data_IF_573299809068
#
_entry.id   IF_573299809068
#
_cell.length_a   1.000
_cell.length_b   1.000
_cell.length_c   1.000
_cell.angle_alpha   90.00
_cell.angle_beta   90.00
_cell.angle_gamma   90.00
#
_symmetry.space_group_name_H-M   'P 1'
#
loop_
_entity.id
_entity.type
_entity.pdbx_description
1 polymer ?
#
# COMPACT_ATOMS: atom_id res chain seq x y z
N UNK A 1 -45.30 13.46 46.83
CA UNK A 1 -44.78 14.40 46.02
C UNK A 1 -43.25 13.10 45.86
N UNK A 2 -42.91 12.36 45.39
CA UNK A 2 -41.82 11.19 45.63
C UNK A 2 -41.08 11.65 44.25
N UNK A 3 -39.93 12.34 44.11
CA UNK A 3 -38.99 12.22 42.86
C UNK A 3 -38.14 10.86 43.01
N UNK A 4 -38.73 10.50 41.79
CA UNK A 4 -37.76 9.29 41.25
C UNK A 4 -36.54 9.41 40.40
N UNK A 5 -35.40 9.25 41.53
CA UNK A 5 -33.77 9.80 40.73
C UNK A 5 -33.45 8.63 39.89
N UNK A 6 -34.07 8.57 38.01
CA UNK A 6 -33.39 7.53 37.45
C UNK A 6 -31.89 7.82 37.76
N UNK A 7 -31.77 6.92 37.95
CA UNK A 7 -29.75 6.18 37.34
C UNK A 7 -29.57 6.14 35.80
N UNK A 8 -28.89 7.41 35.94
CA UNK A 8 -27.93 7.00 34.53
C UNK A 8 -27.09 5.76 34.45
N UNK A 9 -27.77 4.69 34.38
CA UNK A 9 -26.93 3.57 33.94
C UNK A 9 -25.94 3.43 32.88
N UNK A 10 -24.97 3.31 32.88
CA UNK A 10 -24.09 2.66 32.04
C UNK A 10 -24.30 2.47 30.30
N UNK A 11 -24.65 3.06 29.38
CA UNK A 11 -24.71 2.86 28.13
C UNK A 11 -23.58 2.29 27.30
N UNK A 12 -22.63 1.72 28.20
CA UNK A 12 -21.61 0.81 27.36
C UNK A 12 -21.96 -0.60 27.08
N UNK A 13 -22.55 -0.65 25.39
CA UNK A 13 -23.15 -1.65 24.91
C UNK A 13 -21.48 -2.17 24.03
N UNK A 14 -21.50 -3.27 25.35
CA UNK A 14 -20.37 -3.91 25.06
C UNK A 14 -20.62 -4.81 24.08
N UNK A 15 -20.76 -5.12 22.91
CA UNK A 15 -20.65 -6.35 22.13
C UNK A 15 -20.13 -7.80 22.30
N UNK A 16 -21.25 -8.83 23.11
CA UNK A 16 -20.83 -9.77 23.12
C UNK A 16 -19.48 -10.60 22.40
N UNK A 17 -18.20 -10.51 22.52
CA UNK A 17 -17.33 -11.29 22.05
C UNK A 17 -15.63 -10.18 21.81
N UNK A 18 -15.98 -8.52 22.26
CA UNK A 18 -15.12 -7.83 21.70
C UNK A 18 -14.00 -8.24 22.60
N UNK A 19 -12.69 -8.08 22.83
CA UNK A 19 -11.05 -8.70 23.32
C UNK A 19 -10.92 -7.81 24.78
N UNK A 20 -11.27 -7.16 25.92
CA UNK A 20 -11.21 -6.54 26.96
C UNK A 20 -9.64 -6.72 27.49
N UNK A 21 -9.27 -8.05 27.39
CA UNK A 21 -7.85 -7.73 27.43
C UNK A 21 -6.48 -6.98 26.77
N UNK A 22 -6.00 -5.96 27.81
CA UNK A 22 -4.57 -5.45 26.90
C UNK A 22 -3.61 -6.55 25.75
N UNK A 23 -3.19 -5.84 25.26
CA UNK A 23 -2.31 -7.18 24.25
C UNK A 23 -0.59 -6.62 24.77
N UNK A 24 0.36 -7.01 25.05
CA UNK A 24 1.29 -7.31 25.77
C UNK A 24 2.32 -6.67 24.89
N UNK A 25 3.83 -6.16 25.18
CA UNK A 25 4.70 -5.83 24.73
C UNK A 25 5.48 -6.86 23.41
N UNK A 26 5.35 -8.07 23.60
CA UNK A 26 5.56 -9.21 22.74
C UNK A 26 4.73 -9.51 21.81
N UNK A 27 3.45 -9.26 21.87
CA UNK A 27 2.62 -9.31 20.91
C UNK A 27 3.07 -7.76 19.94
N UNK A 28 2.81 -6.70 20.34
CA UNK A 28 2.80 -5.54 19.48
C UNK A 28 4.37 -5.13 18.73
N UNK A 29 5.14 -6.00 19.54
CA UNK A 29 6.42 -6.22 18.97
C UNK A 29 6.55 -7.03 17.31
N UNK A 30 5.48 -8.43 18.02
CA UNK A 30 5.54 -9.29 16.92
C UNK A 30 4.50 -8.73 15.88
N UNK A 31 3.73 -8.28 16.04
CA UNK A 31 2.69 -7.78 15.02
C UNK A 31 3.29 -6.76 14.12
N UNK A 32 4.19 -5.70 14.83
CA UNK A 32 4.91 -5.22 13.92
C UNK A 32 6.19 -5.20 12.67
N UNK A 33 6.84 -6.16 14.01
CA UNK A 33 7.68 -6.69 13.07
C UNK A 33 7.55 -7.75 11.27
N UNK A 34 6.33 -8.63 11.78
CA UNK A 34 5.59 -8.92 11.11
C UNK A 34 4.81 -7.96 9.72
N UNK A 35 4.59 -7.04 10.07
CA UNK A 35 4.02 -6.21 9.10
C UNK A 35 5.08 -5.43 8.55
N UNK A 36 6.22 -4.68 9.30
CA UNK A 36 7.41 -4.52 8.17
C UNK A 36 7.90 -5.95 7.52
N UNK A 37 8.59 -7.20 8.14
CA UNK A 37 8.56 -8.37 7.19
C UNK A 37 8.14 -8.39 6.02
N UNK A 38 6.74 -8.58 6.03
CA UNK A 38 5.47 -8.22 4.72
C UNK A 38 6.02 -7.08 4.09
N UNK A 39 5.85 -5.65 4.39
CA UNK A 39 5.99 -4.66 3.49
C UNK A 39 8.15 -4.67 2.85
N UNK A 40 8.98 -5.41 4.14
CA UNK A 40 10.09 -6.14 3.19
C UNK A 40 9.88 -6.66 1.92
N UNK A 41 9.65 -8.04 2.15
CA UNK A 41 9.35 -8.60 1.44
C UNK A 41 8.91 -8.54 -0.13
N UNK A 42 7.48 -7.43 0.00
CA UNK A 42 6.41 -7.07 -1.01
C UNK A 42 7.24 -5.45 -1.75
N UNK A 43 7.52 -4.42 -0.93
CA UNK A 43 7.60 -3.06 -1.49
C UNK A 43 8.97 -3.28 -2.66
N UNK A 44 10.08 -4.27 -1.50
CA UNK A 44 11.92 -4.42 -2.15
C UNK A 44 11.36 -4.70 -3.73
N UNK A 45 10.70 -5.72 -4.35
CA UNK A 45 10.72 -6.25 -5.59
C UNK A 45 9.72 -5.06 -6.58
N UNK A 46 8.78 -4.70 -5.71
CA UNK A 46 7.93 -3.64 -6.65
C UNK A 46 8.66 -2.48 -6.93
N UNK A 47 9.55 -1.72 -5.96
CA UNK A 47 10.25 -0.82 -6.13
C UNK A 47 11.50 -0.85 -7.16
N UNK A 48 12.14 -2.12 -6.96
CA UNK A 48 13.72 -1.83 -7.41
C UNK A 48 13.75 -3.29 -7.59
N UNK A 49 13.86 -4.28 -7.19
CA UNK A 49 14.39 -5.19 -7.75
C UNK A 49 13.70 -6.14 -8.56
N UNK A 50 12.66 -6.39 -8.89
CA UNK A 50 11.88 -6.68 -10.27
C UNK A 50 12.49 -5.67 -11.17
N UNK A 51 12.28 -4.51 -11.28
CA UNK A 51 12.86 -3.45 -12.81
C UNK A 51 14.44 -3.76 -12.83
N UNK A 52 15.47 -4.17 -11.87
CA UNK A 52 16.59 -4.57 -12.39
C UNK A 52 16.92 -5.96 -13.10
N UNK A 53 15.91 -7.14 -12.12
CA UNK A 53 15.49 -8.31 -13.21
C UNK A 53 15.23 -8.62 -14.25
N UNK A 54 14.04 -7.83 -14.71
CA UNK A 54 13.33 -7.78 -15.86
C UNK A 54 14.58 -6.70 -16.80
N UNK A 55 15.54 -5.72 -16.62
CA UNK A 55 16.11 -5.45 -17.27
C UNK A 55 17.64 -6.17 -17.88
N UNK A 56 18.09 -6.98 -16.55
CA UNK A 56 19.18 -7.62 -16.88
C UNK A 56 18.32 -8.92 -18.10
N UNK A 57 17.14 -8.64 -18.61
CA UNK A 57 16.77 -10.14 -19.41
C UNK A 57 16.50 -9.78 -20.65
N UNK A 58 15.73 -8.35 -20.49
CA UNK A 58 15.29 -8.45 -21.67
C UNK A 58 15.40 -6.68 -21.83
N UNK A 59 16.83 -5.95 -22.30
CA UNK A 59 16.71 -4.83 -22.00
C UNK A 59 16.00 -3.36 -23.15
N UNK A 60 15.65 -3.99 -23.66
CA UNK A 60 14.69 -3.57 -24.84
C UNK A 60 13.81 -3.16 -24.57
N UNK A 61 13.23 -4.51 -24.43
CA UNK A 61 11.32 -4.58 -24.11
C UNK A 61 11.05 -4.39 -22.26
N UNK A 62 12.11 -3.93 -21.64
CA UNK A 62 11.85 -4.00 -20.28
C UNK A 62 10.78 -3.31 -19.71
N UNK A 63 10.74 -2.01 -20.30
CA UNK A 63 9.27 -0.83 -19.74
C UNK A 63 8.04 -1.43 -19.72
N UNK A 64 8.03 -2.83 -21.15
CA UNK A 64 6.47 -3.22 -21.57
C UNK A 64 6.46 -4.52 -20.59
N UNK A 65 7.88 -4.70 -20.18
CA UNK A 65 7.58 -6.61 -19.74
C UNK A 65 7.28 -6.33 -18.24
N UNK A 66 8.13 -5.04 -17.44
CA UNK A 66 7.96 -5.11 -15.83
C UNK A 66 6.31 -4.77 -15.86
N UNK A 67 5.68 -3.61 -17.08
CA UNK A 67 4.37 -3.09 -17.02
C UNK A 67 3.62 -4.50 -16.48
N UNK A 68 3.82 -5.24 -17.73
CA UNK A 68 2.70 -6.51 -17.87
C UNK A 68 2.93 -7.46 -16.14
N UNK A 69 4.50 -7.93 -16.11
CA UNK A 69 4.76 -8.36 -14.42
C UNK A 69 3.96 -7.45 -13.40
N UNK A 70 4.11 -6.58 -12.87
CA UNK A 70 3.21 -5.36 -12.25
C UNK A 70 2.30 -5.25 -12.42
N UNK A 71 1.36 -5.19 -13.34
CA UNK A 71 0.36 -4.78 -13.52
C UNK A 71 -0.71 -6.43 -13.63
N UNK A 72 -0.28 -7.46 -13.78
CA UNK A 72 -0.92 -8.67 -13.83
C UNK A 72 -1.10 -8.81 -12.14
N UNK A 73 0.18 -8.60 -11.64
CA UNK A 73 0.32 -9.29 -10.49
C UNK A 73 -0.31 -7.97 -8.81
N UNK A 74 -0.53 -6.90 -9.55
CA UNK A 74 -1.45 -6.01 -8.92
C UNK A 74 -3.07 -6.13 -8.88
N UNK A 75 -3.31 -7.23 -10.70
CA UNK A 75 -4.76 -7.27 -10.59
C UNK A 75 -5.14 -8.78 -9.92
N UNK A 76 -4.35 -9.54 -9.71
CA UNK A 76 -4.66 -10.65 -8.84
C UNK A 76 -4.34 -10.01 -7.08
N UNK A 77 -3.92 -9.49 -6.84
CA UNK A 77 -4.02 -8.69 -5.03
C UNK A 77 -5.03 -7.94 -4.93
N UNK A 78 -5.76 -7.25 -5.76
CA UNK A 78 -6.93 -6.48 -5.86
C UNK A 78 -7.94 -8.11 -5.57
N UNK A 79 -7.98 -8.91 -6.28
CA UNK A 79 -8.95 -9.99 -5.87
C UNK A 79 -8.33 -11.00 -4.80
N UNK A 80 -7.28 -11.17 -4.47
CA UNK A 80 -6.91 -12.16 -3.75
C UNK A 80 -7.13 -11.53 -1.82
N UNK A 81 -7.08 -10.62 -1.77
CA UNK A 81 -7.10 -9.93 -0.31
C UNK A 81 -8.50 -9.99 0.07
N UNK A 82 -9.87 -9.56 -0.35
CA UNK A 82 -10.98 -9.86 0.18
C UNK A 82 -11.88 -11.46 -0.18
N UNK A 83 -11.13 -12.12 -0.90
CA UNK A 83 -11.37 -13.59 -1.10
C UNK A 83 -10.49 -13.80 -0.01
N UNK A 84 -9.45 -13.95 0.54
CA UNK A 84 -8.65 -14.56 1.00
C UNK A 84 -8.94 -14.43 3.06
N UNK A 85 -9.63 -12.84 2.94
CA UNK A 85 -9.93 -12.33 4.14
C UNK A 85 -11.21 -13.41 5.01
N UNK A 86 -12.43 -13.57 3.29
CA UNK A 86 -13.72 -14.32 3.86
C UNK A 86 -13.16 -15.34 3.94
N UNK A 87 -12.40 -16.29 3.11
CA UNK A 87 -11.76 -17.22 3.33
C UNK A 87 -10.95 -17.71 4.87
N UNK A 88 -10.27 -16.68 5.38
CA UNK A 88 -9.58 -16.86 6.40
C UNK A 88 -10.69 -16.94 7.84
N UNK A 89 -12.09 -16.17 7.59
CA UNK A 89 -12.84 -15.81 8.56
C UNK A 89 -13.54 -17.00 8.49
N UNK A 90 -13.64 -17.98 7.50
CA UNK A 90 -14.08 -19.28 7.80
C UNK A 90 -13.54 -20.03 7.88
N UNK A 91 -12.18 -20.06 8.03
CA UNK A 91 -11.31 -21.25 8.39
C UNK A 91 -11.66 -21.88 9.34
N UNK A 92 -11.83 -23.36 10.18
CA UNK A 92 -11.91 -24.08 11.48
C UNK A 92 -10.55 -24.94 11.24
N UNK A 93 -9.25 -24.39 11.39
CA UNK A 93 -8.00 -25.23 11.73
C UNK A 93 -7.79 -25.56 13.31
N UNK A 94 -7.22 -26.87 13.05
CA UNK A 94 -6.96 -27.44 14.75
C UNK A 94 -5.94 -26.23 14.99
N UNK A 95 -5.03 -25.58 14.50
CA UNK A 95 -4.10 -24.77 14.71
C UNK A 95 -4.82 -23.21 14.64
N UNK A 96 -5.56 -22.80 14.88
CA UNK A 96 -6.80 -21.67 15.13
C UNK A 96 -6.88 -21.30 13.45
N UNK A 97 -7.65 -20.35 13.35
CA UNK A 97 -8.29 -19.34 11.97
C UNK A 97 -6.92 -18.47 11.16
N UNK A 98 -6.40 -17.60 11.71
CA UNK A 98 -5.49 -16.76 11.06
C UNK A 98 -3.99 -17.64 10.86
N UNK A 99 -3.45 -18.13 12.28
CA UNK A 99 -2.36 -18.96 11.96
C UNK A 99 -2.14 -20.22 10.25
N UNK A 100 -3.21 -20.57 10.16
CA UNK A 100 -2.56 -21.33 8.50
C UNK A 100 -2.51 -20.90 7.53
N UNK A 101 -3.07 -19.54 7.39
CA UNK A 101 -2.80 -18.35 6.34
C UNK A 101 -1.39 -17.42 6.47
N UNK A 102 -1.18 -16.78 7.42
CA UNK A 102 0.38 -16.34 7.95
C UNK A 102 1.07 -17.26 7.55
N UNK A 103 1.35 -18.91 7.50
CA UNK A 103 2.39 -19.76 7.52
C UNK A 103 2.29 -19.93 6.44
N UNK A 104 0.93 -20.87 6.02
CA UNK A 104 0.81 -20.59 4.24
C UNK A 104 1.49 -19.94 3.24
N UNK A 105 0.63 -18.69 3.53
CA UNK A 105 0.70 -17.64 2.87
C UNK A 105 2.48 -17.09 2.47
N UNK A 106 3.27 -16.76 3.87
CA UNK A 106 4.66 -16.67 3.75
C UNK A 106 5.51 -17.79 3.30
N UNK A 107 5.09 -19.14 2.93
CA UNK A 107 5.72 -20.07 2.71
C UNK A 107 5.50 -19.97 1.12
N UNK A 108 4.29 -19.80 0.67
CA UNK A 108 4.09 -19.92 -0.67
C UNK A 108 4.52 -18.99 -1.53
N UNK A 109 4.16 -17.63 -0.91
CA UNK A 109 4.90 -16.49 -1.52
C UNK A 109 6.86 -16.51 -1.40
N UNK A 110 7.13 -17.03 -0.52
CA UNK A 110 8.61 -16.70 -0.23
C UNK A 110 9.13 -17.69 -1.75
N UNK A 111 8.40 -18.74 -1.76
CA UNK A 111 9.15 -20.19 -2.49
C UNK A 111 8.86 -19.17 -3.88
N UNK A 112 7.47 -18.56 -4.12
CA UNK A 112 7.43 -17.76 -5.50
C UNK A 112 8.60 -17.07 -5.70
N UNK A 113 8.96 -16.00 -4.92
CA UNK A 113 10.20 -15.19 -4.81
C UNK A 113 11.38 -15.89 -4.62
N UNK A 114 11.56 -17.45 -4.69
CA UNK A 114 12.73 -17.90 -5.00
C UNK A 114 12.88 -18.11 -6.73
N UNK A 115 11.77 -18.30 -7.23
CA UNK A 115 11.54 -18.52 -8.26
C UNK A 115 11.67 -17.37 -9.42
N UNK A 116 11.50 -16.12 -8.69
CA UNK A 116 11.85 -14.91 -9.47
C UNK A 116 13.64 -14.75 -9.24
N UNK A 117 14.22 -14.81 -8.27
CA UNK A 117 15.30 -14.79 -7.65
C UNK A 117 16.17 -15.74 -8.98
N UNK A 118 16.19 -16.81 -9.60
CA UNK A 118 16.57 -17.85 -9.89
C UNK A 118 15.84 -18.15 -11.62
N UNK A 119 14.95 -17.49 -12.01
CA UNK A 119 14.09 -17.96 -13.31
C UNK A 119 15.26 -16.57 -14.30
N UNK A 120 15.41 -17.26 -15.02
CA UNK A 120 15.79 -16.24 -16.53
C UNK A 120 14.57 -16.29 -17.63
N UNK A 121 13.50 -16.70 -17.42
CA UNK A 121 12.09 -16.40 -18.05
C UNK A 121 11.63 -15.49 -17.70
N UNK A 122 10.43 -13.81 -18.67
CA UNK A 122 9.86 -13.16 -18.19
C UNK A 122 8.52 -14.19 -17.73
N UNK A 123 8.43 -14.48 -18.47
CA UNK A 123 7.42 -15.50 -18.19
C UNK A 123 7.10 -16.16 -16.85
N UNK A 124 8.18 -16.65 -16.23
CA UNK A 124 8.21 -17.84 -15.55
C UNK A 124 8.16 -16.49 -13.90
N UNK A 125 9.15 -15.29 -14.39
CA UNK A 125 8.77 -14.50 -13.20
C UNK A 125 7.37 -14.01 -13.16
N UNK A 126 6.29 -13.02 -14.24
CA UNK A 126 5.51 -13.13 -14.47
C UNK A 126 4.53 -13.98 -13.34
N UNK A 127 4.30 -15.22 -13.59
CA UNK A 127 3.28 -16.01 -12.96
C UNK A 127 3.87 -16.38 -11.76
N UNK A 128 5.31 -16.35 -11.37
CA UNK A 128 5.80 -16.28 -9.94
C UNK A 128 5.60 -15.11 -9.36
N UNK A 129 5.03 -13.86 -9.61
CA UNK A 129 5.01 -12.45 -9.49
C UNK A 129 3.39 -12.94 -9.19
N UNK A 130 2.88 -12.90 -9.44
CA UNK A 130 1.39 -13.46 -9.56
C UNK A 130 0.80 -14.37 -8.57
N UNK A 131 1.91 -15.09 -8.34
CA UNK A 131 1.44 -16.22 -7.25
C UNK A 131 2.34 -15.77 -6.03
N UNK A 132 2.96 -14.71 -6.00
CA UNK A 132 3.70 -13.95 -4.54
C UNK A 132 2.67 -13.19 -4.38
N UNK A 133 1.90 -12.42 -5.36
CA UNK A 133 0.63 -11.66 -4.99
C UNK A 133 -0.33 -11.95 -4.17
N UNK A 134 -0.88 -13.11 -5.16
CA UNK A 134 -1.49 -13.75 -4.30
C UNK A 134 -1.29 -14.74 -2.99
N UNK A 135 -0.71 -15.12 -2.88
CA UNK A 135 -0.16 -16.00 -1.25
C UNK A 135 0.39 -14.66 -0.32
N UNK A 136 0.88 -13.50 -0.77
CA UNK A 136 1.02 -12.56 0.54
C UNK A 136 -0.08 -11.49 0.50
N UNK A 137 -0.91 -11.67 -0.25
CA UNK A 137 -1.91 -10.59 0.05
C UNK A 137 -2.88 -11.32 0.93
N UNK A 138 -2.95 -13.03 0.65
CA UNK A 138 -3.65 -14.20 1.51
C UNK A 138 -3.22 -13.75 3.09
N UNK A 139 -2.09 -13.84 3.29
CA UNK A 139 -1.46 -14.12 4.46
C UNK A 139 -1.98 -12.83 4.72
N UNK A 140 -1.79 -11.06 4.20
CA UNK A 140 -1.88 -10.07 4.39
C UNK A 140 -3.26 -9.73 5.31
N UNK A 141 -4.11 -10.44 4.64
CA UNK A 141 -5.32 -10.25 4.98
C UNK A 141 -5.87 -10.97 6.39
N UNK A 142 -5.14 -12.10 6.88
CA UNK A 142 -4.58 -12.66 8.06
C UNK A 142 -4.71 -11.90 9.02
N UNK A 143 -3.39 -11.18 8.60
CA UNK A 143 -2.64 -10.44 9.59
C UNK A 143 -3.51 -9.27 9.95
N UNK A 144 -3.77 -8.29 8.97
CA UNK A 144 -4.78 -7.10 9.51
C UNK A 144 -6.01 -7.79 10.31
N UNK A 145 -6.65 -8.60 10.17
CA UNK A 145 -7.72 -9.37 10.81
C UNK A 145 -7.49 -9.97 12.53
N UNK A 146 -6.42 -10.00 12.66
CA UNK A 146 -5.61 -10.11 14.21
C UNK A 146 -6.36 -9.36 15.08
N UNK A 147 -6.04 -8.48 13.99
CA UNK A 147 -6.21 -6.91 15.03
C UNK A 147 -7.22 -6.42 15.74
N UNK A 148 -8.73 -6.57 15.05
CA UNK A 148 -10.04 -7.04 15.87
C UNK A 148 -10.49 -7.90 16.19
N UNK A 149 -9.67 -9.09 16.15
CA UNK A 149 -9.71 -10.37 17.04
C UNK A 149 -9.03 -10.75 18.06
N UNK A 150 -8.34 -9.58 17.91
CA UNK A 150 -7.36 -10.01 19.41
C UNK A 150 -6.88 -8.80 20.71
N UNK A 151 -6.82 -7.35 19.57
CA UNK A 151 -7.11 -6.35 20.26
C UNK A 151 -7.82 -5.60 20.78
N UNK A 152 -7.71 -5.04 22.11
CA UNK A 152 -8.61 -3.98 22.36
C UNK A 152 -8.92 -3.06 21.86
N UNK A 153 -9.99 -2.16 21.60
CA UNK A 153 -10.10 -0.75 21.06
C UNK A 153 -9.27 0.23 21.13
N UNK A 154 -9.23 0.02 22.68
CA UNK A 154 -7.88 1.52 22.92
C UNK A 154 -7.28 1.30 22.41
N UNK A 155 -6.06 0.04 22.38
CA UNK A 155 -4.89 -0.26 21.78
C UNK A 155 -4.77 -0.57 20.23
N UNK A 156 -5.85 -0.26 19.22
CA UNK A 156 -5.57 -0.70 18.03
C UNK A 156 -5.31 0.65 17.51
N UNK A 157 -5.93 1.95 18.14
CA UNK A 157 -5.29 2.86 17.26
C UNK A 157 -3.67 3.25 16.80
N UNK A 158 -3.37 2.45 18.06
CA UNK A 158 -1.39 2.51 17.94
C UNK A 158 -0.95 1.45 17.31
N UNK A 159 -1.54 0.44 17.30
CA UNK A 159 -1.21 -0.83 16.47
C UNK A 159 -1.65 -0.62 14.87
N UNK A 160 -2.64 -0.38 14.39
CA UNK A 160 -3.22 -0.03 13.20
C UNK A 160 -1.75 1.35 12.74
N UNK A 161 -1.16 2.57 13.46
CA UNK A 161 0.03 3.56 13.44
C UNK A 161 1.00 2.90 13.16
N UNK A 162 1.55 1.72 14.10
CA UNK A 162 2.63 1.47 13.61
C UNK A 162 2.52 0.38 12.73
N UNK A 163 1.81 -0.28 11.82
CA UNK A 163 1.30 -0.87 10.61
C UNK A 163 1.61 -0.32 9.51
N UNK A 164 1.29 0.97 9.74
CA UNK A 164 1.27 2.58 8.44
C UNK A 164 2.48 2.51 8.23
N UNK A 165 3.19 2.93 9.31
CA UNK A 165 4.77 3.24 9.49
C UNK A 165 5.22 2.21 9.08
N UNK A 166 5.12 0.85 8.68
CA UNK A 166 5.92 -0.24 8.74
C UNK A 166 6.46 -0.14 7.23
N UNK A 167 5.48 0.61 6.55
CA UNK A 167 5.82 0.39 4.71
C UNK A 167 6.85 0.93 4.46
N UNK A 168 7.05 2.60 4.54
CA UNK A 168 8.03 3.75 4.70
C UNK A 168 9.43 2.99 4.91
N UNK A 169 9.34 2.41 6.42
CA UNK A 169 10.10 1.58 7.47
C UNK A 169 11.22 0.55 6.37
N UNK A 170 10.06 -0.24 5.94
CA UNK A 170 10.36 -0.92 5.18
C UNK A 170 11.03 -0.81 3.38
N UNK A 171 10.60 0.17 3.24
CA UNK A 171 11.55 0.50 1.62
C UNK A 171 12.84 0.72 1.86
N UNK A 172 12.75 1.48 3.23
CA UNK A 172 14.17 2.09 3.51
C UNK A 172 14.94 1.03 3.76
N UNK A 173 14.55 0.01 4.44
CA UNK A 173 15.34 -1.28 5.00
C UNK A 173 15.71 -2.04 3.61
N UNK A 174 14.59 -2.43 2.80
CA UNK A 174 14.36 -2.75 1.31
C UNK A 174 15.55 -2.50 0.35
N UNK A 175 15.61 -0.82 -0.07
CA UNK A 175 16.88 -0.54 -0.79
C UNK A 175 18.04 -0.49 0.23
N UNK A 176 18.11 -0.54 1.45
CA UNK A 176 19.49 -0.66 1.91
C UNK A 176 20.01 -1.89 1.55
N UNK A 177 19.16 -3.20 1.99
CA UNK A 177 19.64 -4.26 1.43
C UNK A 177 20.00 -4.60 0.09
N UNK A 178 19.20 -4.15 -1.01
CA UNK A 178 19.98 -3.85 -2.56
C UNK A 178 21.15 -3.07 -2.35
N UNK A 179 21.23 -2.18 -1.55
CA UNK A 179 22.65 -1.37 -1.84
C UNK A 179 23.72 -1.99 -1.62
N UNK A 180 23.71 -2.74 -0.15
CA UNK A 180 24.83 -3.58 0.01
C UNK A 180 24.68 -5.10 -0.25
N UNK A 181 23.67 -6.03 -1.09
CA UNK A 181 23.58 -7.19 -1.53
C UNK A 181 24.48 -6.94 -2.87
N UNK A 182 24.37 -5.73 -3.83
CA UNK A 182 24.70 -4.95 -4.93
C UNK A 182 23.20 -6.03 -5.95
N UNK A 183 23.26 -4.71 -7.52
CA UNK A 183 21.77 -5.46 -8.13
C UNK A 183 22.68 -6.45 -9.17
N UNK A 184 23.73 -7.12 -9.06
CA UNK A 184 23.63 -8.44 -9.51
C UNK A 184 23.67 -9.95 -8.69
N UNK A 185 23.48 -9.76 -7.74
CA UNK A 185 23.19 -10.93 -6.66
C UNK A 185 21.75 -11.43 -6.49
N UNK A 186 21.94 -12.67 -6.85
CA UNK A 186 20.03 -13.06 -6.21
C UNK A 186 19.81 -12.30 -4.56
N UNK A 187 20.80 -12.11 -3.39
CA UNK A 187 20.80 -12.01 -2.36
C UNK A 187 19.78 -10.83 -2.20
N UNK A 188 19.62 -9.81 -3.15
CA UNK A 188 18.52 -8.97 -2.99
C UNK A 188 16.89 -9.19 -3.29
N UNK A 189 16.85 -10.59 -3.61
CA UNK A 189 15.52 -11.15 -3.78
C UNK A 189 15.76 -12.10 -1.88
N UNK A 190 16.94 -12.52 -1.83
CA UNK A 190 16.67 -14.19 -1.09
C UNK A 190 16.16 -13.03 0.76
N UNK A 191 17.24 -11.79 0.99
CA UNK A 191 17.49 -11.25 2.09
C UNK A 191 15.81 -10.60 2.80
N UNK A 192 15.20 -9.88 1.62
CA UNK A 192 14.24 -9.42 1.82
C UNK A 192 12.61 -10.65 2.11
N UNK A 193 13.32 -11.50 1.29
CA UNK A 193 12.18 -12.43 1.40
C UNK A 193 12.70 -13.54 2.83
N UNK A 194 13.89 -13.85 3.09
CA UNK A 194 14.03 -14.73 4.70
C UNK A 194 13.35 -13.25 5.77
N UNK A 195 13.74 -12.42 5.92
CA UNK A 195 13.27 -11.20 6.49
C UNK A 195 11.66 -11.14 7.07
N UNK A 196 10.77 -11.28 5.72
CA UNK A 196 9.39 -11.85 5.73
C UNK A 196 8.84 -13.23 6.66
N UNK A 197 9.58 -13.67 5.97
CA UNK A 197 9.60 -15.22 6.26
C UNK A 197 9.87 -15.64 7.52
N UNK A 198 10.86 -15.21 8.04
CA UNK A 198 11.41 -15.22 10.14
C UNK A 198 10.54 -14.59 10.31
N UNK A 199 9.85 -13.06 10.12
CA UNK A 199 9.21 -12.43 10.86
C UNK A 199 7.34 -12.62 11.27
N UNK A 200 7.07 -13.33 10.04
CA UNK A 200 5.76 -13.72 9.97
C UNK A 200 5.47 -14.75 10.65
N UNK A 201 6.47 -15.92 10.71
CA UNK A 201 6.65 -16.94 11.32
C UNK A 201 6.62 -16.76 12.67
N UNK A 202 7.74 -16.16 12.88
CA UNK A 202 7.72 -15.86 14.47
C UNK A 202 6.47 -15.16 15.28
N UNK A 203 6.06 -14.57 14.23
CA UNK A 203 4.44 -13.83 15.19
C UNK A 203 3.39 -14.79 15.05
N UNK A 204 3.58 -15.35 13.72
CA UNK A 204 2.27 -16.39 14.14
C UNK A 204 2.51 -17.72 15.16
N UNK A 205 3.82 -17.72 15.59
CA UNK A 205 4.06 -18.64 16.76
C UNK A 205 3.76 -18.21 18.03
N UNK A 206 3.73 -17.08 17.85
CA UNK A 206 3.32 -16.13 19.38
C UNK A 206 2.21 -15.99 19.52
N UNK A 207 1.06 -15.80 18.06
CA UNK A 207 -0.05 -15.65 18.17
C UNK A 207 -1.08 -17.03 19.23
N UNK A 208 -1.93 -15.90 19.90
CA UNK A 208 -2.67 -17.43 20.76
C UNK A 208 -4.23 -17.08 19.37
N UNK A 209 -4.04 -18.02 18.38
CA UNK A 209 -4.87 -18.51 17.42
C UNK A 209 -5.68 -19.59 18.16
N UNK A 210 -7.13 -19.60 18.88
CA UNK A 210 -7.73 -20.82 19.29
C UNK A 210 -8.80 -21.47 18.19
N UNK A 211 -9.25 -22.92 17.73
CA UNK A 211 -10.09 -22.59 17.74
C UNK A 211 -11.42 -22.31 18.02
N UNK A 212 -12.26 -21.69 16.83
CA UNK A 212 -13.86 -21.60 16.83
C UNK A 212 -14.71 -22.29 16.63
N UNK A 213 -14.60 -23.25 17.44
CA UNK A 213 -15.69 -24.66 17.26
C UNK A 213 -17.30 -24.08 17.45
N UNK A 214 -17.14 -23.63 18.52
CA UNK A 214 -18.64 -23.33 18.68
C UNK A 214 -19.43 -21.98 18.02
N UNK A 215 -18.61 -21.28 17.01
CA UNK A 215 -19.40 -19.99 16.37
C UNK A 215 -20.01 -20.65 15.20
N UNK A 216 -21.20 -20.47 14.72
CA UNK A 216 -22.12 -20.80 13.15
C UNK A 216 -20.91 -19.59 12.19
N UNK A 217 -20.75 -20.40 11.24
CA UNK A 217 -20.21 -20.26 10.05
C UNK A 217 -20.82 -18.80 9.33
N UNK A 218 -20.26 -17.60 9.56
CA UNK A 218 -20.88 -16.21 8.78
C UNK A 218 -21.73 -17.44 7.37
N UNK A 219 -23.40 -17.09 7.66
CA UNK A 219 -24.26 -17.13 6.46
C UNK A 219 -24.56 -16.23 5.48
N UNK A 220 -23.62 -16.11 4.57
CA UNK A 220 -23.72 -15.59 3.49
C UNK A 220 -23.54 -16.07 2.08
N UNK A 221 -24.27 -15.43 1.12
CA UNK A 221 -23.40 -15.59 -0.50
C UNK A 221 -22.11 -14.87 -0.30
N UNK A 222 -21.16 -15.53 -0.52
CA UNK A 222 -19.09 -14.87 -0.69
C UNK A 222 -19.50 -13.92 -1.66
N UNK A 223 -19.91 -14.50 -3.06
CA UNK A 223 -19.78 -13.47 -4.21
C UNK A 223 -20.67 -12.40 -4.56
N UNK A 224 -22.31 -12.33 -3.37
CA UNK A 224 -22.89 -11.58 -3.57
C UNK A 224 -22.61 -9.97 -2.45
N UNK A 225 -21.77 -10.75 -1.41
CA UNK A 225 -21.41 -10.21 -0.24
C UNK A 225 -20.04 -9.32 -0.83
N UNK A 226 -18.97 -10.12 -1.31
CA UNK A 226 -17.57 -8.98 -2.06
C UNK A 226 -18.35 -8.30 -3.35
N UNK A 227 -19.39 -8.57 -4.43
CA UNK A 227 -19.63 -8.25 -4.98
C UNK A 227 -20.64 -6.59 -4.65
N UNK A 228 -21.36 -6.41 -3.57
CA UNK A 228 -21.62 -5.24 -3.04
C UNK A 228 -21.10 -4.09 -2.01
N UNK A 229 -19.73 -5.01 -2.34
CA UNK A 229 -18.50 -3.95 -1.05
C UNK A 229 -17.45 -3.21 -1.87
N UNK A 230 -18.18 -3.41 -3.29
CA UNK A 230 -17.07 -2.83 -4.51
C UNK A 230 -18.19 -1.59 -5.03
N UNK A 231 -19.11 -1.67 -4.26
CA UNK A 231 -19.99 -0.78 -5.49
C UNK A 231 -20.54 0.69 -4.46
N UNK A 232 -20.24 1.64 -5.04
CA UNK A 232 -20.79 2.98 -4.17
C UNK A 232 -21.49 3.77 -4.87
N UNK A 233 -22.90 4.80 -5.14
CA UNK A 233 -23.44 4.96 -5.98
C UNK A 233 -22.71 6.38 -6.12
N UNK A 234 -21.92 7.15 -7.18
CA UNK A 234 -20.78 8.27 -6.95
C UNK A 234 -22.25 9.53 -7.21
N UNK A 235 -23.24 9.38 -8.07
CA UNK A 235 -24.16 10.35 -8.36
C UNK A 235 -24.95 10.68 -7.03
N UNK A 236 -25.25 9.44 -6.21
CA UNK A 236 -26.18 9.78 -4.83
C UNK A 236 -25.24 10.39 -3.69
N UNK A 237 -23.80 10.55 -3.63
CA UNK A 237 -22.92 10.75 -3.12
C UNK A 237 -21.61 11.41 -3.68
N UNK A 238 -22.10 12.47 -3.90
CA UNK A 238 -21.46 13.08 -5.09
C UNK A 238 -19.70 13.42 -3.96
N UNK A 239 -19.64 14.19 -3.12
CA UNK A 239 -18.50 14.52 -2.26
C UNK A 239 -17.68 13.42 -1.97
N UNK A 240 -18.20 11.86 -1.73
CA UNK A 240 -17.15 10.65 -1.76
C UNK A 240 -16.44 10.14 -3.29
N UNK A 241 -17.60 10.27 -4.23
CA UNK A 241 -17.44 10.18 -5.86
C UNK A 241 -15.33 11.22 -6.32
N UNK A 242 -15.58 12.74 -5.50
CA UNK A 242 -15.20 13.20 -5.96
C UNK A 242 -13.68 13.06 -5.14
N UNK A 243 -14.07 12.52 -4.14
CA UNK A 243 -12.28 12.28 -3.16
C UNK A 243 -12.23 11.05 -3.41
N UNK A 244 -12.80 10.10 -3.91
CA UNK A 244 -12.14 8.94 -4.85
C UNK A 244 -11.93 9.09 -5.44
N UNK A 245 -12.11 10.30 -6.73
CA UNK A 245 -11.62 10.35 -8.22
C UNK A 245 -10.22 11.09 -7.93
N UNK A 246 -9.98 11.92 -6.35
CA UNK A 246 -8.82 12.86 -6.11
C UNK A 246 -7.70 11.41 -5.78
N UNK A 247 -8.03 10.47 -5.13
CA UNK A 247 -7.55 9.53 -4.30
C UNK A 247 -6.81 8.56 -5.60
N UNK A 248 -7.51 8.29 -6.71
CA UNK A 248 -7.45 7.57 -7.56
C UNK A 248 -6.08 8.11 -8.44
N UNK A 249 -6.38 9.34 -8.60
CA UNK A 249 -5.57 10.29 -9.54
C UNK A 249 -4.07 10.54 -9.11
N UNK A 250 -3.97 11.08 -7.75
CA UNK A 250 -3.00 10.99 -7.27
C UNK A 250 -2.01 9.56 -6.83
N UNK A 251 -2.58 8.42 -6.47
CA UNK A 251 -2.26 7.39 -6.33
C UNK A 251 -2.33 6.79 -7.78
N UNK A 252 -2.21 7.03 -9.18
CA UNK A 252 -1.98 6.90 -10.17
C UNK A 252 -0.55 7.47 -10.32
N UNK A 253 -0.01 8.59 -10.45
CA UNK A 253 0.81 9.65 -9.89
C UNK A 253 2.45 8.54 -9.07
N UNK A 254 1.59 8.21 -8.06
CA UNK A 254 2.49 7.29 -7.07
C UNK A 254 3.07 6.13 -7.72
N UNK A 255 2.02 5.52 -8.61
CA UNK A 255 2.31 3.91 -9.19
C UNK A 255 2.98 4.34 -10.30
N UNK A 256 3.42 4.95 -10.84
CA UNK A 256 3.47 5.40 -12.22
C UNK A 256 5.08 5.62 -11.25
N UNK A 257 5.64 6.83 -10.41
CA UNK A 257 6.60 7.06 -9.89
C UNK A 257 7.48 6.13 -9.62
N UNK A 258 6.82 5.16 -8.43
CA UNK A 258 7.44 4.13 -7.70
C UNK A 258 7.71 2.83 -8.51
N UNK A 259 7.13 2.57 -10.03
CA UNK A 259 7.14 1.61 -10.55
C UNK A 259 8.70 1.27 -11.84
N UNK A 260 8.65 2.89 -12.03
CA UNK A 260 9.49 3.11 -13.60
C UNK A 260 10.68 4.49 -12.83
N UNK A 261 10.72 4.23 -11.59
CA UNK A 261 11.89 5.81 -11.05
C UNK A 261 13.67 4.84 -11.22
N UNK A 262 13.99 3.29 -11.08
CA UNK A 262 14.73 2.73 -11.72
C UNK A 262 15.48 3.03 -13.03
N UNK A 263 14.31 2.64 -13.90
CA UNK A 263 14.63 2.58 -15.77
C UNK A 263 14.59 4.31 -15.82
N UNK A 264 13.75 5.44 -15.01
CA UNK A 264 13.97 6.59 -14.99
C UNK A 264 15.81 7.18 -14.70
N UNK A 265 16.02 6.14 -13.93
CA UNK A 265 17.66 6.78 -13.25
C UNK A 265 18.58 5.92 -14.36
N UNK A 266 18.50 5.03 -14.73
CA UNK A 266 19.12 4.42 -15.34
C UNK A 266 19.22 4.73 -17.15
N UNK A 267 18.18 5.20 -17.55
CA UNK A 267 17.80 5.43 -18.98
C UNK A 267 18.57 7.18 -19.04
N UNK A 268 17.57 7.70 -18.47
CA UNK A 268 17.44 9.36 -17.94
C UNK A 268 18.42 9.97 -17.71
N UNK A 269 18.51 9.56 -16.64
CA UNK A 269 20.06 10.33 -15.59
C UNK A 269 21.35 9.46 -15.87
N UNK A 270 21.51 8.29 -16.43
CA UNK A 270 22.65 7.82 -16.67
C UNK A 270 23.13 7.22 -15.46
N UNK A 271 22.09 6.82 -14.67
CA UNK A 271 23.19 6.25 -13.42
C UNK A 271 23.76 4.92 -13.73
N UNK A 272 25.07 4.64 -13.40
CA UNK A 272 25.37 2.94 -13.91
C UNK A 272 24.37 1.99 -13.19
N UNK A 273 24.51 0.68 -13.40
CA UNK A 273 23.48 -0.39 -12.76
C UNK A 273 24.22 -0.68 -11.27
N UNK A 274 25.30 -0.22 -11.00
CA UNK A 274 26.26 -0.46 -9.83
C UNK A 274 25.71 0.56 -8.93
N UNK A 275 25.31 2.01 -8.83
CA UNK A 275 24.91 2.75 -7.98
C UNK A 275 23.54 3.05 -7.94
N UNK A 276 22.97 2.19 -8.86
CA UNK A 276 21.56 1.85 -8.73
C UNK A 276 20.73 2.20 -6.98
N UNK A 277 21.11 0.87 -6.73
CA UNK A 277 21.37 0.41 -4.86
C UNK A 277 21.33 1.70 -4.03
N UNK A 278 22.43 2.11 -3.85
CA UNK A 278 22.69 3.78 -3.52
C UNK A 278 22.16 4.86 -3.50
N UNK A 279 21.90 4.80 -5.13
CA UNK A 279 20.52 6.11 -5.76
C UNK A 279 19.54 6.08 -5.22
N UNK A 280 19.05 4.53 -5.25
CA UNK A 280 17.18 4.41 -4.72
C UNK A 280 17.25 4.65 -3.16
N UNK A 281 18.10 4.32 -2.63
CA UNK A 281 18.82 4.19 -0.80
C UNK A 281 18.42 5.50 -0.73
N UNK A 282 19.36 6.50 -1.12
CA UNK A 282 18.95 7.77 -1.06
C UNK A 282 18.18 8.39 -1.25
N UNK A 283 17.15 8.37 -2.32
CA UNK A 283 15.64 8.54 -2.72
C UNK A 283 15.03 7.94 -1.98
N UNK A 284 14.87 6.57 -1.45
CA UNK A 284 13.68 6.66 -0.18
C UNK A 284 13.87 7.08 0.77
N UNK A 285 15.12 7.28 1.28
CA UNK A 285 15.66 8.08 2.39
C UNK A 285 15.18 9.68 2.40
N UNK A 286 15.00 10.38 1.37
CA UNK A 286 14.79 11.61 1.31
C UNK A 286 12.76 11.65 1.56
N UNK A 287 12.31 10.55 0.56
CA UNK A 287 11.19 10.63 0.65
C UNK A 287 10.74 10.05 1.49
N UNK A 288 11.11 9.22 2.67
CA UNK A 288 10.48 8.74 3.99
C UNK A 288 10.69 9.75 5.10
N UNK A 289 11.80 10.29 4.89
CA UNK A 289 11.89 11.15 6.24
C UNK A 289 10.80 12.62 5.57
N UNK A 290 10.82 13.15 4.66
CA UNK A 290 9.69 13.92 4.28
C UNK A 290 8.53 13.33 4.18
N UNK A 291 8.05 12.06 3.49
CA UNK A 291 6.71 11.80 4.44
C UNK A 291 6.07 11.69 5.45
N UNK A 292 7.31 11.43 6.46
CA UNK A 292 6.67 10.71 7.91
C UNK A 292 6.71 12.53 8.70
N UNK A 293 7.58 13.41 8.24
CA UNK A 293 7.59 14.88 8.66
C UNK A 293 6.56 15.79 8.52
N UNK A 294 6.28 15.48 6.87
CA UNK A 294 5.02 16.68 6.66
C UNK A 294 3.56 15.98 6.95
N UNK A 295 3.29 14.37 6.88
CA UNK A 295 2.27 13.88 7.45
C UNK A 295 2.02 14.39 8.81
N UNK A 296 3.31 14.38 9.97
CA UNK A 296 2.90 14.32 11.49
C UNK A 296 2.38 15.99 11.45
N UNK A 297 3.38 16.82 10.61
CA UNK A 297 3.21 18.45 10.82
C UNK A 297 1.76 18.83 10.60
N UNK A 298 1.13 18.10 9.35
CA UNK A 298 -0.14 18.62 8.21
C UNK A 298 -1.31 17.61 9.23
N UNK A 299 -1.22 16.79 9.98
CA UNK A 299 -2.23 16.20 10.63
C UNK A 299 -2.58 16.62 11.65
N UNK A 300 -1.55 17.58 12.72
CA UNK A 300 -1.66 18.29 13.30
C UNK A 300 -2.00 19.78 13.21
N UNK A 301 -1.84 20.82 12.17
CA UNK A 301 -2.00 21.54 11.54
C UNK A 301 -3.42 21.27 10.89
N UNK A 302 -4.17 20.90 10.40
CA UNK A 302 -5.62 20.29 9.69
C UNK A 302 -6.44 20.26 10.91
N UNK A 303 -5.95 19.20 11.84
CA UNK A 303 -6.93 19.20 12.84
C UNK A 303 -7.02 20.79 13.53
N UNK A 304 -6.23 21.19 13.85
CA UNK A 304 -6.33 22.39 14.51
C UNK A 304 -6.80 23.62 14.18
N UNK A 305 -6.86 23.11 12.40
CA UNK A 305 -7.79 24.79 11.78
C UNK A 305 -8.84 24.01 11.23
N UNK A 306 -9.23 23.14 11.79
CA UNK A 306 -10.59 22.18 11.31
C UNK A 306 -10.73 22.44 9.86
N UNK A 307 -10.10 22.64 8.66
CA UNK A 307 -9.88 23.08 7.14
C UNK A 307 -9.13 22.12 6.50
N UNK A 308 -9.81 20.89 6.30
CA UNK A 308 -8.93 19.79 5.61
C UNK A 308 -8.53 19.97 3.87
N UNK A 309 -9.79 20.70 3.30
CA UNK A 309 -9.55 20.71 2.10
C UNK A 309 -8.60 21.52 1.39
N UNK A 310 -8.48 22.62 1.67
CA UNK A 310 -7.07 22.92 1.07
C UNK A 310 -5.70 22.73 1.37
N UNK A 311 -5.83 21.46 2.54
CA UNK A 311 -4.35 21.10 2.76
C UNK A 311 -4.35 19.96 1.82
N UNK A 312 -5.62 19.31 1.40
CA UNK A 312 -5.47 18.20 0.60
C UNK A 312 -5.23 18.88 -1.20
N UNK A 313 -5.77 19.80 -1.46
CA UNK A 313 -5.90 20.70 -2.66
C UNK A 313 -4.33 21.06 -2.88
N UNK A 314 -3.63 21.55 -1.42
CA UNK A 314 -1.82 21.96 -1.89
C UNK A 314 -0.88 20.96 -2.15
N UNK A 315 -1.43 19.83 -0.91
CA UNK A 315 -0.78 18.45 -1.36
C UNK A 315 -0.37 18.04 -2.44
N UNK A 316 -1.71 17.71 -2.92
CA UNK A 316 -1.67 17.41 -4.19
C UNK A 316 -1.21 18.19 -5.50
N UNK A 317 -1.44 19.48 -5.56
CA UNK A 317 -0.81 20.17 -5.87
C UNK A 317 0.71 20.43 -5.89
N UNK A 318 1.51 20.57 -4.73
CA UNK A 318 2.97 20.07 -4.68
C UNK A 318 3.19 18.47 -4.54
N UNK A 319 2.45 17.73 -4.84
CA UNK A 319 3.08 16.43 -5.42
C UNK A 319 3.73 16.75 -6.59
N UNK A 320 2.52 16.68 -7.70
CA UNK A 320 2.17 17.16 -9.06
C UNK A 320 3.38 17.96 -9.38
N UNK A 321 4.07 19.34 -8.66
CA UNK A 321 4.84 20.02 -8.86
C UNK A 321 6.21 19.11 -8.80
N UNK A 322 6.44 18.21 -7.67
CA UNK A 322 7.38 17.08 -7.57
C UNK A 322 7.94 16.48 -8.57
N UNK A 323 6.76 16.24 -9.05
CA UNK A 323 6.96 15.17 -10.28
C UNK A 323 7.22 16.11 -11.22
N UNK A 324 6.88 16.87 -11.35
CA UNK A 324 7.18 17.97 -12.60
C UNK A 324 8.67 18.06 -12.80
N UNK A 325 9.25 18.37 -11.06
CA UNK A 325 10.42 18.67 -10.97
C UNK A 325 11.33 17.59 -11.67
N UNK A 326 10.95 16.48 -10.94
CA UNK A 326 11.71 14.97 -11.78
C UNK A 326 11.45 14.87 -12.53
N UNK A 327 10.86 15.13 -13.37
CA UNK A 327 10.46 14.77 -15.27
C UNK A 327 11.74 16.02 -16.15
N UNK A 328 11.74 17.08 -15.44
CA UNK A 328 12.63 18.12 -15.96
C UNK A 328 14.50 18.02 -15.07
N UNK A 329 14.57 17.64 -14.43
CA UNK A 329 15.77 16.96 -14.04
C UNK A 329 17.09 16.96 -15.01
N UNK A 330 18.20 17.66 -15.15
CA UNK A 330 19.53 17.02 -16.08
C UNK A 330 20.01 16.36 -15.14
N UNK A 331 20.21 16.31 -13.65
CA UNK A 331 21.28 15.21 -12.78
C UNK A 331 19.94 14.96 -11.77
N UNK A 332 21.35 14.27 -11.32
CA UNK A 332 21.08 13.54 -9.91
C UNK A 332 20.15 14.54 -8.15
N UNK A 333 20.96 15.89 -8.56
CA UNK A 333 20.72 16.80 -7.31
C UNK A 333 19.19 17.24 -7.63
N UNK A 334 19.05 18.05 -8.85
CA UNK A 334 17.88 18.20 -9.49
C UNK A 334 16.78 17.05 -9.16
N UNK A 335 16.91 16.04 -9.13
CA UNK A 335 15.98 14.63 -8.98
C UNK A 335 15.60 14.52 -7.71
N UNK A 336 16.84 14.73 -6.88
CA UNK A 336 16.43 14.51 -4.87
C UNK A 336 15.74 15.92 -4.82
N UNK A 337 15.79 16.66 -5.21
CA UNK A 337 14.97 18.05 -5.07
C UNK A 337 13.44 17.97 -5.27
N UNK A 338 13.65 17.19 -6.64
CA UNK A 338 11.82 16.88 -6.95
C UNK A 338 10.94 15.56 -6.43
N UNK A 339 12.10 14.43 -5.98
CA UNK A 339 11.91 13.62 -4.74
C UNK A 339 11.23 14.61 -3.41
N UNK A 340 11.87 14.99 -3.11
CA UNK A 340 11.73 15.90 -1.59
C UNK A 340 10.48 16.50 -1.79
N UNK A 341 10.39 17.26 -2.47
CA UNK A 341 9.05 18.38 -2.82
C UNK A 341 8.08 17.71 -3.14
N UNK A 342 7.65 16.38 -4.00
CA UNK A 342 6.98 15.29 -4.29
C UNK A 342 6.69 14.47 -2.52
N UNK A 343 7.36 13.71 -2.30
CA UNK A 343 7.20 13.56 -1.11
C UNK A 343 6.86 14.05 0.02
N UNK A 344 7.05 15.52 0.31
CA UNK A 344 6.52 16.64 1.27
C UNK A 344 4.80 16.70 0.62
N UNK A 345 4.60 16.92 -0.78
CA UNK A 345 2.88 16.96 -1.04
C UNK A 345 2.57 15.57 -0.77
N UNK A 346 3.08 14.19 -0.92
CA UNK A 346 2.58 12.83 -0.57
C UNK A 346 2.06 12.83 0.46
N UNK A 347 2.81 13.05 1.88
CA UNK A 347 2.63 12.91 3.16
C UNK A 347 1.78 13.64 3.36
N UNK A 348 1.69 14.70 3.15
CA UNK A 348 0.37 15.76 3.76
C UNK A 348 -0.91 15.47 2.97
N UNK A 349 -0.58 14.99 1.67
CA UNK A 349 -1.72 14.20 1.11
C UNK A 349 -2.35 13.11 1.91
N UNK A 350 -1.55 12.35 2.01
CA UNK A 350 -1.79 10.84 2.78
C UNK A 350 -2.66 11.02 4.23
N UNK A 351 -2.15 12.12 5.10
CA UNK A 351 -2.25 11.74 6.53
C UNK A 351 -3.74 12.77 6.12
N UNK A 352 -4.12 14.22 5.53
CA UNK A 352 -5.43 14.74 5.64
C UNK A 352 -5.96 14.05 4.73
N UNK A 353 -6.16 13.56 3.99
CA UNK A 353 -6.59 13.14 2.69
C UNK A 353 -7.66 11.93 3.56
N UNK A 354 -7.02 11.01 4.68
CA UNK A 354 -7.61 9.96 5.30
C UNK A 354 -8.64 10.67 5.91
N UNK A 355 -8.63 11.47 6.51
CA UNK A 355 -9.50 12.29 7.95
C UNK A 355 -10.42 13.19 6.76
N UNK A 356 -10.03 13.56 5.74
CA UNK A 356 -11.20 14.15 5.14
C UNK A 356 -11.81 12.96 4.86
N UNK A 357 -11.83 12.12 3.92
CA UNK A 357 -13.14 10.60 3.78
C UNK A 357 -13.63 10.32 4.82
N UNK A 358 -13.29 10.18 5.88
CA UNK A 358 -13.55 10.03 7.05
C UNK A 358 -15.47 10.80 7.62
N UNK A 359 -14.91 11.99 7.29
CA UNK A 359 -15.61 12.94 7.50
C UNK A 359 -16.92 13.23 5.97
N UNK A 360 -16.59 12.84 5.25
CA UNK A 360 -17.73 12.40 3.99
C UNK A 360 -18.28 11.48 3.67
N UNK A 361 -17.96 10.41 4.50
CA UNK A 361 -18.26 8.76 4.63
C UNK A 361 -19.75 8.91 4.29
N UNK A 362 -20.47 8.33 3.81
CA UNK A 362 -21.84 7.96 3.41
C UNK A 362 -22.24 7.13 4.72
N UNK A 363 -23.37 7.24 4.92
CA UNK A 363 -23.95 6.20 5.92
C UNK A 363 -23.21 5.58 6.73
N UNK A 364 -22.24 6.87 7.59
CA UNK A 364 -21.34 6.44 8.44
C UNK A 364 -21.67 5.33 9.78
N UNK A 365 -22.68 5.02 9.77
CA UNK A 365 -22.96 4.31 11.01
C UNK A 365 -23.46 3.34 10.41
N UNK A 366 -23.43 2.69 9.56
CA UNK A 366 -24.49 1.34 8.99
C UNK A 366 -23.29 0.97 7.81
N UNK A 367 -22.66 1.77 7.29
CA UNK A 367 -21.76 1.14 5.95
C UNK A 367 -20.48 1.70 5.75
N UNK A 368 -19.95 1.86 6.90
CA UNK A 368 -18.54 2.34 7.04
C UNK A 368 -17.33 1.48 6.69
N UNK A 369 -17.77 0.33 6.98
CA UNK A 369 -16.64 -0.76 6.21
C UNK A 369 -16.38 -1.01 4.64
N UNK A 370 -17.53 -1.23 4.02
CA UNK A 370 -18.03 -1.22 2.94
C UNK A 370 -17.35 0.04 2.47
N UNK A 371 -17.71 1.45 2.86
CA UNK A 371 -17.42 2.71 2.08
C UNK A 371 -15.76 2.63 2.19
N UNK A 372 -15.14 1.94 3.27
CA UNK A 372 -13.51 2.53 3.25
C UNK A 372 -13.27 1.39 2.66
N UNK A 373 -13.54 0.59 2.56
CA UNK A 373 -13.46 -0.99 0.99
C UNK A 373 -13.56 -0.39 -0.04
N UNK A 374 -15.01 0.48 -0.79
CA UNK A 374 -14.64 1.29 -1.76
C UNK A 374 -13.23 2.28 -2.21
N UNK A 375 -13.31 2.77 -1.03
CA UNK A 375 -11.83 3.95 -0.82
C UNK A 375 -10.67 2.97 -1.20
N UNK A 376 -10.39 1.77 -0.62
CA UNK A 376 -9.52 1.31 -1.04
C UNK A 376 -9.08 0.93 -2.19
N UNK A 377 -10.30 0.45 -3.34
CA UNK A 377 -9.66 0.63 -4.84
C UNK A 377 -8.89 1.82 -5.15
N UNK A 378 -9.53 2.80 -4.78
CA UNK A 378 -8.85 4.17 -4.82
C UNK A 378 -7.41 3.80 -5.13
N UNK A 379 -6.66 3.38 -4.16
CA UNK A 379 -5.21 2.68 -3.95
C UNK A 379 -4.90 2.18 -4.42
N UNK A 380 -5.50 0.67 -5.03
CA UNK A 380 -5.33 -0.53 -5.53
C UNK A 380 -5.14 -0.86 -7.22
N UNK A 381 -6.39 0.01 -7.17
CA UNK A 381 -6.73 -0.15 -9.22
C UNK A 381 -5.69 0.45 -9.38
N UNK A 382 -4.87 2.16 -9.18
CA UNK A 382 -3.92 2.74 -9.98
C UNK A 382 -2.33 1.87 -10.35
N UNK A 383 -2.61 1.22 -8.63
CA UNK A 383 -1.35 0.23 -8.82
C UNK A 383 -1.56 -0.93 -10.07
N UNK A 384 -2.50 -1.22 -10.64
CA UNK A 384 -2.40 -2.01 -11.53
C UNK A 384 -2.49 -1.38 -13.15
N UNK A 385 -3.35 -0.43 -13.17
CA UNK A 385 -3.66 0.61 -14.51
C UNK A 385 -2.05 0.96 -14.48
N UNK A 386 -1.43 1.85 -13.87
CA UNK A 386 -0.44 2.52 -14.35
C UNK A 386 0.66 1.66 -14.89
N UNK A 387 1.07 0.59 -14.08
CA UNK A 387 2.22 -0.24 -14.78
C UNK A 387 1.58 -0.94 -16.32
N UNK A 388 0.54 -0.63 -16.40
CA UNK A 388 -0.25 -1.89 -17.68
C UNK A 388 -0.44 -0.74 -18.39
N UNK A 389 -0.53 0.62 -18.44
CA UNK A 389 -0.82 1.80 -19.47
C UNK A 389 0.74 2.41 -19.81
N UNK A 390 1.52 2.18 -18.73
CA UNK A 390 3.13 2.85 -18.93
C UNK A 390 3.80 2.66 -20.44
N UNK A 391 3.75 1.12 -20.45
CA UNK A 391 4.42 0.31 -21.90
C UNK A 391 3.96 1.57 -22.93
N UNK A 392 2.76 2.04 -23.24
CA UNK A 392 2.07 2.49 -24.28
C UNK A 392 2.40 3.99 -24.47
N UNK A 393 2.54 4.08 -22.96
CA UNK A 393 3.35 6.18 -22.77
C UNK A 393 4.53 5.87 -22.89
N UNK A 394 5.06 5.56 -22.86
CA UNK A 394 7.02 5.17 -23.27
C UNK A 394 6.84 4.97 -24.68
N UNK A 395 6.04 3.80 -25.06
CA UNK A 395 6.18 4.16 -26.89
C UNK A 395 5.89 5.42 -27.45
N UNK A 396 5.00 6.17 -27.21
CA UNK A 396 4.86 7.46 -28.08
C UNK A 396 5.89 8.57 -28.07
N UNK A 397 6.01 9.00 -29.60
CA UNK A 397 7.07 9.86 -30.07
C UNK A 397 8.88 9.63 -29.32
N UNK A 398 8.94 7.95 -29.22
CA UNK A 398 10.19 7.29 -28.66
C UNK A 398 10.87 7.17 -30.52
N UNK A 399 11.98 8.30 -30.82
CA UNK A 399 12.52 7.59 -32.05
C UNK A 399 13.32 6.35 -31.83
N UNK A 400 14.49 6.79 -31.00
CA UNK A 400 14.99 5.03 -30.24
C UNK A 400 14.86 4.86 -28.88
N UNK A 401 14.33 5.33 -28.13
CA UNK A 401 14.33 5.50 -26.55
C UNK A 401 12.76 5.24 -25.87
N UNK A 402 12.95 5.20 -24.66
CA UNK A 402 11.26 5.38 -23.85
C UNK A 402 11.20 6.91 -23.51
N UNK A 403 9.99 7.36 -23.77
CA UNK A 403 9.74 8.68 -23.69
C UNK A 403 9.20 8.80 -21.75
N UNK A 404 10.44 8.71 -21.22
CA UNK A 404 10.11 8.88 -19.67
C UNK A 404 9.65 10.71 -19.14
N UNK A 405 9.80 11.27 -20.41
CA UNK A 405 9.35 12.40 -19.98
C UNK A 405 7.40 12.73 -19.88
N UNK A 406 7.23 12.36 -21.01
CA UNK A 406 5.66 11.70 -21.15
C UNK A 406 4.93 11.22 -20.05
N UNK A 407 5.54 10.04 -19.57
CA UNK A 407 5.43 9.29 -18.50
C UNK A 407 5.16 10.34 -17.26
N UNK A 408 6.51 10.91 -17.12
CA UNK A 408 6.13 11.67 -15.60
C UNK A 408 5.37 12.75 -15.91
N UNK A 409 5.03 13.38 -17.04
CA UNK A 409 4.13 14.71 -17.39
C UNK A 409 2.71 14.10 -16.71
N UNK A 410 2.65 12.84 -17.48
CA UNK A 410 1.10 11.67 -17.39
C UNK A 410 1.08 11.92 -15.98
N UNK A 411 1.35 11.41 -15.48
CA UNK A 411 1.86 11.01 -13.83
C UNK A 411 1.35 13.03 -12.87
N UNK A 412 2.17 13.70 -13.23
CA UNK A 412 2.06 15.20 -13.08
C UNK A 412 0.84 15.85 -12.87
N UNK A 413 0.12 15.28 -14.48
CA UNK A 413 -0.87 16.40 -14.65
C UNK A 413 -1.98 15.24 -14.27
N UNK A 414 -1.70 13.92 -13.84
CA UNK A 414 -2.81 13.52 -12.80
C UNK A 414 -3.16 13.49 -11.71
N UNK A 415 -1.87 13.77 -10.93
CA UNK A 415 -1.93 14.07 -9.65
C UNK A 415 -2.40 15.80 -9.97
N UNK A 416 -2.27 16.09 -10.07
CA UNK A 416 -2.96 17.72 -10.70
C UNK A 416 -4.37 18.06 -10.72
N UNK A 417 -4.71 17.04 -11.52
CA UNK A 417 -6.03 16.56 -12.01
C UNK A 417 -6.93 15.94 -10.32
N UNK A 418 -5.79 15.35 -9.81
CA UNK A 418 -6.75 14.96 -8.53
C UNK A 418 -6.57 16.05 -7.56
N UNK A 419 -5.81 17.42 -7.49
CA UNK A 419 -6.32 18.54 -6.94
C UNK A 419 -7.07 19.21 -7.26
N UNK A 420 -7.73 19.07 -8.47
CA UNK A 420 -8.46 19.88 -8.71
C UNK A 420 -9.76 18.71 -8.41
N UNK A 421 -9.75 17.71 -8.25
CA UNK A 421 -11.00 16.99 -8.07
C UNK A 421 -11.75 17.09 -6.51
N UNK A 422 -10.66 17.55 -5.64
CA UNK A 422 -11.25 17.77 -4.44
C UNK A 422 -12.03 18.93 -4.25
N UNK A 423 -12.24 19.96 -5.43
CA UNK A 423 -12.34 21.60 -4.96
C UNK A 423 -13.93 21.49 -5.23
N UNK A 424 -14.89 20.51 -6.09
CA UNK A 424 -16.37 20.36 -5.95
C UNK A 424 -16.94 19.97 -4.43
N UNK A 425 -15.84 19.10 -3.72
CA UNK A 425 -16.29 18.51 -2.38
C UNK A 425 -17.00 19.96 -1.30
N UNK A 426 -18.16 19.48 -1.04
CA UNK A 426 -19.00 20.64 0.05
C UNK A 426 -18.57 20.23 1.26
N UNK A 427 -19.17 18.84 1.47
CA UNK A 427 -19.10 18.17 2.83
C UNK A 427 -18.15 18.62 3.67
N UNK A 428 -16.69 18.62 3.31
CA UNK A 428 -15.76 19.15 4.23
C UNK A 428 -15.20 20.25 4.72
N UNK A 429 -14.86 20.66 5.36
CA UNK A 429 -14.47 22.29 5.59
C UNK A 429 -13.19 22.47 5.51
#
# INVERSE_FOLDING_TARGET
MTIVHASLGDADAHQPGAPTKAVGIPFIAGFALANLGFFIAVMTPIAITLAIRVSAIDPVGKGASLGAILGSGALFALFANPIFGQLSDRTRARFGRRRPWLIGGVIVGSLAQLVIAYSSSLLMIGIAWCAVQVAYNAMLAALVAVVPDQVPEQQRGMISALAGMSVYVALLIGSAVVSLTGTGSNAMFLVPTAIGLVTIIGFALLLDDRPTDNEPAPAGNLLGELAASFWVNPIKYRDFGYAWLSRFLVFFGFAVLTSYQVYYLTDQLGVAEAGIGQTMFFSILITTCCVVASSIISGYLSDRTGRRKPFVFAAAATYALGIAVIMMAPDLNMFFVGVAISSLGFGVYYAVDQALVVDILPDRETNAAKNLGVLNIANAVPQSIAPAIAPIVLAIGSGHGQNYSLLYALAAVSAFLGALAIVPVRGAR
#
